data_IF_971621393130
#
_entry.id   IF_971621393130
#
_cell.length_a   1.000
_cell.length_b   1.000
_cell.length_c   1.000
_cell.angle_alpha   90.00
_cell.angle_beta   90.00
_cell.angle_gamma   90.00
#
_symmetry.space_group_name_H-M   'P 1'
#
loop_
_entity.id
_entity.type
_entity.pdbx_description
1 polymer ?
#
# COMPACT_ATOMS: atom_id res chain seq x y z
N UNK A 1 5.92 -52.14 4.61
CA UNK A 1 4.73 -51.49 4.02
C UNK A 1 5.96 -50.25 2.97
N UNK A 2 6.51 -50.25 1.86
CA UNK A 2 7.05 -49.01 1.33
C UNK A 2 5.60 -48.19 0.75
N UNK A 3 5.65 -47.10 -0.05
CA UNK A 3 6.92 -46.28 -0.62
C UNK A 3 7.03 -44.82 -0.09
N UNK A 4 8.28 -44.89 -0.65
CA UNK A 4 8.60 -43.48 -1.80
C UNK A 4 7.91 -42.34 -2.12
N UNK A 5 8.70 -41.51 -1.76
CA UNK A 5 9.77 -40.62 -2.69
C UNK A 5 8.98 -39.69 -3.23
N UNK A 6 9.93 -38.78 -3.91
CA UNK A 6 9.55 -37.67 -5.03
C UNK A 6 8.76 -36.46 -4.90
N UNK A 7 8.62 -35.03 -5.19
CA UNK A 7 9.72 -34.55 -5.78
C UNK A 7 9.76 -33.69 -5.85
N UNK A 8 10.98 -32.67 -5.96
CA UNK A 8 10.69 -31.12 -6.76
C UNK A 8 9.42 -30.70 -7.10
N UNK A 9 9.02 -30.41 -6.42
CA UNK A 9 8.26 -28.55 -6.70
C UNK A 9 9.56 -27.34 -6.29
N UNK A 10 9.77 -26.80 -7.10
CA UNK A 10 10.51 -25.64 -6.73
C UNK A 10 12.12 -26.03 -6.94
N UNK A 11 12.79 -26.16 -8.05
CA UNK A 11 13.48 -25.63 -9.08
C UNK A 11 13.54 -23.85 -9.07
N UNK A 12 13.08 -23.33 -7.70
CA UNK A 12 13.83 -21.80 -7.56
C UNK A 12 14.45 -21.60 -6.69
N UNK A 13 15.72 -22.29 -6.39
CA UNK A 13 16.81 -22.30 -6.41
C UNK A 13 16.95 -21.82 -7.92
N UNK A 14 17.59 -20.68 -7.94
CA UNK A 14 19.49 -20.44 -8.13
C UNK A 14 19.82 -18.57 -7.33
N UNK A 15 18.89 -17.84 -7.22
CA UNK A 15 19.63 -16.87 -6.99
C UNK A 15 19.44 -16.07 -5.37
N UNK A 16 18.98 -16.22 -4.50
CA UNK A 16 19.27 -15.79 -3.25
C UNK A 16 19.90 -16.37 -2.06
N UNK A 17 21.15 -17.20 -2.73
CA UNK A 17 22.37 -17.53 -2.38
C UNK A 17 23.48 -16.67 -2.24
N UNK A 18 23.58 -15.63 -1.12
CA UNK A 18 24.64 -14.72 -0.93
C UNK A 18 24.98 -14.37 0.38
N UNK A 19 24.83 -15.36 1.34
CA UNK A 19 25.11 -14.89 2.86
C UNK A 19 23.95 -15.02 4.05
N UNK A 20 24.17 -15.22 4.96
CA UNK A 20 24.56 -16.01 5.57
C UNK A 20 23.43 -16.67 6.84
N UNK A 21 23.88 -18.36 7.07
CA UNK A 21 22.94 -18.86 8.08
C UNK A 21 21.30 -18.78 8.54
N UNK A 22 20.70 -17.71 8.67
CA UNK A 22 19.81 -17.18 8.90
C UNK A 22 18.71 -17.50 8.46
N UNK A 23 18.59 -17.43 6.72
CA UNK A 23 18.11 -17.92 6.29
C UNK A 23 17.85 -19.74 6.06
N UNK A 24 18.68 -20.20 6.73
CA UNK A 24 18.67 -21.71 6.99
C UNK A 24 17.81 -22.24 7.96
N UNK A 25 17.79 -21.15 9.10
CA UNK A 25 16.87 -21.04 10.24
C UNK A 25 15.87 -21.10 10.03
N UNK A 26 15.42 -20.08 8.89
CA UNK A 26 13.85 -19.71 8.51
C UNK A 26 13.49 -20.74 7.53
N UNK A 27 13.73 -21.34 6.91
CA UNK A 27 13.35 -22.61 5.96
C UNK A 27 12.96 -23.72 7.26
N UNK A 28 13.84 -23.71 7.92
CA UNK A 28 14.24 -24.97 9.10
C UNK A 28 12.34 -24.84 9.52
N UNK A 29 12.57 -23.61 10.15
CA UNK A 29 11.26 -22.95 10.70
C UNK A 29 9.99 -23.23 10.10
N UNK A 30 10.04 -22.48 8.41
CA UNK A 30 8.65 -23.45 8.19
C UNK A 30 8.64 -24.61 7.25
N UNK A 31 9.61 -25.66 7.17
CA UNK A 31 8.99 -26.70 7.55
C UNK A 31 8.99 -27.16 8.58
N UNK A 32 9.16 -26.93 9.95
CA UNK A 32 8.96 -27.48 10.98
C UNK A 32 7.34 -27.16 11.42
N UNK A 33 6.66 -25.54 10.84
CA UNK A 33 5.52 -25.30 10.83
C UNK A 33 3.93 -25.68 9.99
N UNK A 34 4.64 -26.94 8.77
CA UNK A 34 3.65 -27.80 7.92
C UNK A 34 3.69 -29.07 8.98
N UNK A 35 4.03 -28.87 9.73
CA UNK A 35 3.35 -30.65 10.99
C UNK A 35 2.10 -30.27 11.17
N UNK A 36 0.35 -31.07 10.81
CA UNK A 36 0.02 -31.62 11.27
C UNK A 36 -1.53 -31.14 10.58
N UNK A 37 -1.58 -31.76 9.39
CA UNK A 37 -3.50 -31.81 9.09
C UNK A 37 -3.18 -33.23 8.49
N UNK A 38 -3.54 -34.40 9.59
CA UNK A 38 -3.69 -36.17 8.85
C UNK A 38 -4.79 -35.52 8.04
N UNK A 39 -4.87 -36.71 7.48
CA UNK A 39 -5.57 -36.66 6.36
C UNK A 39 -6.40 -35.98 4.67
N UNK A 40 -4.91 -36.33 4.22
CA UNK A 40 -5.31 -36.02 2.65
C UNK A 40 -4.94 -37.21 1.57
N UNK A 41 -5.08 -38.28 2.04
CA UNK A 41 -4.79 -39.54 0.92
C UNK A 41 -6.17 -40.14 1.27
N UNK A 42 -7.16 -40.44 0.26
CA UNK A 42 -8.34 -41.34 0.26
C UNK A 42 -7.04 -42.24 -0.80
N UNK A 43 -6.51 -41.67 -1.57
CA UNK A 43 -6.12 -42.57 -3.12
C UNK A 43 -5.19 -43.71 -3.30
N UNK A 44 -4.58 -44.01 -1.25
CA UNK A 44 -3.96 -45.03 -1.61
C UNK A 44 -4.32 -46.06 -0.28
N UNK A 45 -5.41 -45.70 0.28
CA UNK A 45 -6.26 -46.34 1.24
C UNK A 45 -7.14 -47.60 0.38
N UNK A 46 -5.95 -49.16 0.96
CA UNK A 46 -6.33 -50.20 0.35
C UNK A 46 -5.97 -50.66 -0.64
N UNK A 47 -4.58 -50.93 -1.18
CA UNK A 47 -3.81 -51.37 -2.26
C UNK A 47 -2.56 -52.22 -1.56
N UNK A 48 -2.85 -53.44 -1.71
CA UNK A 48 -1.32 -54.53 -1.74
C UNK A 48 -0.26 -54.22 -2.79
N UNK A 49 0.29 -53.26 -2.71
CA UNK A 49 1.31 -52.81 -3.92
C UNK A 49 2.24 -51.43 -3.80
N UNK A 50 3.25 -51.20 -4.74
CA UNK A 50 3.87 -49.87 -5.04
C UNK A 50 2.64 -49.04 -5.32
N UNK A 51 2.39 -48.33 -3.89
CA UNK A 51 1.16 -46.87 -4.50
C UNK A 51 1.72 -45.95 -5.49
N UNK A 52 1.89 -45.75 -6.64
CA UNK A 52 1.49 -44.78 -7.17
C UNK A 52 0.57 -43.63 -7.80
N UNK A 53 1.13 -42.96 -7.24
CA UNK A 53 -0.34 -41.71 -7.18
C UNK A 53 -0.22 -41.55 -8.76
N UNK A 54 -1.59 -41.08 -9.42
CA UNK A 54 -1.60 -40.86 -10.91
C UNK A 54 -0.93 -39.43 -11.10
N UNK A 55 -0.45 -39.01 -12.21
CA UNK A 55 0.44 -37.78 -12.81
C UNK A 55 -0.94 -36.50 -12.67
N UNK A 56 -2.49 -37.09 -13.05
CA UNK A 56 -3.03 -36.20 -13.07
C UNK A 56 -3.91 -35.66 -11.31
N UNK A 57 -3.46 -36.44 -10.52
CA UNK A 57 -3.94 -35.82 -8.94
C UNK A 57 -2.81 -35.10 -8.36
N UNK A 58 -1.59 -35.53 -8.65
CA UNK A 58 -0.57 -34.38 -9.04
C UNK A 58 -0.49 -33.11 -9.19
N UNK A 59 -0.80 -33.20 -10.95
CA UNK A 59 -1.24 -31.80 -11.52
C UNK A 59 -2.29 -31.19 -10.75
N UNK A 60 -3.35 -32.09 -10.66
CA UNK A 60 -4.63 -30.91 -9.92
C UNK A 60 -4.50 -30.40 -8.56
N UNK A 61 -2.97 -30.91 -7.61
CA UNK A 61 -3.05 -30.64 -6.75
C UNK A 61 -2.11 -29.40 -6.54
N UNK A 62 -1.22 -29.19 -7.68
CA UNK A 62 -0.57 -28.45 -7.52
C UNK A 62 -0.96 -27.12 -8.26
N UNK A 63 -1.98 -27.10 -9.34
CA UNK A 63 -2.74 -25.89 -9.85
C UNK A 63 -3.78 -25.62 -8.61
N UNK A 64 -4.29 -26.50 -7.94
CA UNK A 64 -5.48 -25.84 -6.60
C UNK A 64 -4.18 -25.28 -5.76
N UNK A 65 -2.71 -25.48 -5.27
CA UNK A 65 -2.19 -24.59 -4.49
C UNK A 65 -1.75 -23.60 -4.88
N UNK A 66 -1.26 -23.57 -6.52
CA UNK A 66 -0.39 -22.74 -7.11
C UNK A 66 -1.75 -21.23 -7.20
N UNK A 67 -3.37 -22.16 -7.75
CA UNK A 67 -4.15 -21.27 -7.52
C UNK A 67 -4.53 -20.38 -6.36
N UNK A 68 -4.33 -21.06 -5.10
CA UNK A 68 -4.71 -20.30 -3.31
C UNK A 68 -3.80 -19.71 -3.32
N UNK A 69 -2.54 -20.19 -3.99
CA UNK A 69 -1.78 -18.79 -3.32
C UNK A 69 -1.59 -17.56 -4.19
N UNK A 70 -2.02 -17.82 -5.41
CA UNK A 70 -2.31 -16.59 -6.34
C UNK A 70 -3.80 -15.63 -5.77
N UNK A 71 -4.27 -16.37 -5.12
CA UNK A 71 -5.68 -15.89 -4.55
C UNK A 71 -5.18 -15.09 -3.18
N UNK A 72 -5.05 -15.66 -1.97
CA UNK A 72 -4.38 -15.32 -1.07
C UNK A 72 -3.37 -14.48 -1.56
N UNK A 73 -2.12 -14.00 -2.56
CA UNK A 73 -1.69 -12.82 -2.88
C UNK A 73 -2.47 -11.75 -2.92
N UNK A 74 -3.16 -11.66 -3.96
CA UNK A 74 -4.19 -11.01 -4.64
C UNK A 74 -5.43 -10.43 -3.41
N UNK A 75 -5.75 -11.31 -2.60
CA UNK A 75 -6.52 -10.52 -1.66
C UNK A 75 -5.61 -9.56 -0.56
N UNK A 76 -4.22 -10.24 -0.20
CA UNK A 76 -3.35 -9.55 0.31
C UNK A 76 -2.97 -8.28 -0.10
N UNK A 77 -2.73 -8.10 -1.55
CA UNK A 77 -2.49 -6.81 -2.35
C UNK A 77 -3.28 -6.01 -2.61
N UNK A 78 -5.08 -6.30 -2.65
CA UNK A 78 -6.56 -5.52 -2.39
C UNK A 78 -6.46 -4.52 -0.82
N UNK A 79 -6.14 -5.22 0.31
CA UNK A 79 -6.02 -4.91 0.98
C UNK A 79 -4.83 -3.62 1.47
N UNK A 80 -3.88 -3.58 0.70
CA UNK A 80 -2.82 -2.76 0.80
C UNK A 80 -3.28 -1.85 -0.47
N UNK A 81 -4.02 -2.12 -1.32
CA UNK A 81 -4.88 -0.72 -2.62
C UNK A 81 -5.88 0.00 -1.91
N UNK A 82 -5.98 -0.60 -0.53
CA UNK A 82 -7.60 -0.13 -0.25
C UNK A 82 -6.75 0.93 0.86
N UNK A 83 -5.71 0.78 1.77
CA UNK A 83 -4.70 1.41 2.75
C UNK A 83 -4.32 2.47 2.40
N UNK A 84 -3.75 2.63 0.57
CA UNK A 84 -2.83 3.08 0.08
C UNK A 84 -4.48 4.29 -0.97
N UNK A 85 -5.25 4.14 -0.97
CA UNK A 85 -6.59 4.66 -1.32
C UNK A 85 -7.05 5.89 0.12
N UNK A 86 -7.16 5.09 0.97
CA UNK A 86 -7.66 5.97 2.54
C UNK A 86 -6.36 7.12 2.44
N UNK A 87 -5.18 6.48 2.49
CA UNK A 87 -3.98 7.21 2.76
C UNK A 87 -4.04 8.76 1.59
N UNK A 88 -4.10 8.27 0.63
CA UNK A 88 -4.30 9.24 -0.38
C UNK A 88 -5.56 10.46 -0.38
N UNK A 89 -6.54 10.12 0.72
CA UNK A 89 -7.60 10.77 1.17
C UNK A 89 -7.26 11.73 2.09
N UNK A 90 -6.81 10.77 3.10
CA UNK A 90 -6.25 11.64 4.64
C UNK A 90 -5.55 12.65 4.29
N UNK A 91 -4.27 12.46 3.50
CA UNK A 91 -3.40 13.28 2.93
C UNK A 91 -4.29 14.37 2.46
N UNK A 92 -4.61 14.60 1.73
CA UNK A 92 -5.55 15.60 0.89
C UNK A 92 -6.71 16.47 1.62
N UNK A 93 -6.89 15.50 2.31
CA UNK A 93 -7.95 16.26 3.73
C UNK A 93 -7.01 17.16 4.61
N UNK A 94 -5.95 16.47 5.45
CA UNK A 94 -4.95 17.20 6.17
C UNK A 94 -4.22 18.18 5.22
N UNK A 95 -4.47 18.22 4.27
CA UNK A 95 -3.75 19.89 3.95
C UNK A 95 -5.00 21.11 3.23
N UNK A 96 -6.38 20.76 3.43
CA UNK A 96 -7.17 21.90 3.21
C UNK A 96 -7.28 23.15 4.29
N UNK A 97 -7.54 22.91 5.14
CA UNK A 97 -6.77 24.05 6.07
C UNK A 97 -5.90 24.39 6.37
N UNK A 98 -4.60 23.92 6.21
CA UNK A 98 -3.28 24.65 6.14
C UNK A 98 -3.17 25.55 5.00
N UNK A 99 -3.56 24.65 3.65
CA UNK A 99 -3.71 25.59 2.89
C UNK A 99 -4.42 27.00 2.69
N UNK A 100 -5.39 26.96 3.05
CA UNK A 100 -6.43 27.82 3.27
C UNK A 100 -6.08 29.25 4.40
N UNK A 101 -5.32 28.43 5.45
CA UNK A 101 -4.45 29.88 6.18
C UNK A 101 -3.45 30.20 5.65
N UNK A 102 -2.35 29.78 4.80
CA UNK A 102 -1.74 29.97 3.94
C UNK A 102 -1.90 30.86 2.96
N UNK A 103 -2.95 30.83 2.52
CA UNK A 103 -3.31 31.50 1.53
C UNK A 103 -3.90 33.19 1.95
N UNK A 104 -4.86 33.20 3.30
CA UNK A 104 -5.10 33.67 3.98
C UNK A 104 -4.09 34.90 4.46
N UNK A 105 -2.88 34.31 5.08
CA UNK A 105 -2.17 35.15 5.52
C UNK A 105 -1.29 35.79 4.46
N UNK A 106 -1.04 35.04 3.08
CA UNK A 106 -0.23 35.49 2.22
C UNK A 106 -1.00 36.91 1.62
N UNK A 107 -2.25 36.76 1.56
CA UNK A 107 -3.04 38.11 0.90
C UNK A 107 -3.07 38.77 1.81
N UNK A 108 -3.28 38.47 3.09
CA UNK A 108 -3.29 40.02 4.05
C UNK A 108 -2.07 40.62 4.27
N UNK A 109 -1.20 40.08 3.80
CA UNK A 109 0.45 40.57 3.92
C UNK A 109 0.82 41.74 3.05
N UNK A 110 1.46 42.95 2.80
CA UNK A 110 2.12 44.02 2.25
C UNK A 110 3.36 43.69 2.63
N UNK A 111 3.85 42.93 1.43
CA UNK A 111 5.53 42.46 0.71
C UNK A 111 5.28 40.97 0.46
N UNK A 112 4.31 40.07 0.31
CA UNK A 112 4.65 38.89 -0.24
C UNK A 112 4.53 38.83 -1.53
N UNK A 113 5.14 37.73 -1.38
CA UNK A 113 5.87 37.63 -3.42
C UNK A 113 4.27 37.51 -4.25
N UNK A 114 4.55 37.91 -5.19
CA UNK A 114 3.07 37.74 -6.07
C UNK A 114 2.93 36.29 -6.45
N UNK A 115 4.38 35.72 -7.08
CA UNK A 115 4.40 34.50 -7.45
C UNK A 115 3.90 33.55 -6.60
N UNK A 116 4.50 33.02 -5.16
CA UNK A 116 4.31 32.28 -4.10
C UNK A 116 2.80 32.14 -3.90
N UNK A 117 2.27 33.53 -3.70
CA UNK A 117 0.58 33.51 -3.48
C UNK A 117 0.01 32.91 -4.65
N UNK A 118 0.30 33.17 -5.99
CA UNK A 118 -0.68 32.92 -6.84
C UNK A 118 -0.30 31.14 -7.00
N UNK A 119 0.31 30.62 -6.76
CA UNK A 119 0.91 29.30 -6.51
C UNK A 119 0.45 28.30 -5.79
N UNK A 120 0.12 29.47 -4.41
CA UNK A 120 -0.35 28.55 -3.21
C UNK A 120 -1.76 28.19 -3.55
N UNK A 121 -2.31 29.59 -4.16
CA UNK A 121 -4.06 29.67 -4.37
C UNK A 121 -4.20 28.65 -5.35
N UNK A 122 -3.58 28.17 -6.52
CA UNK A 122 -3.38 27.08 -7.40
C UNK A 122 -2.88 25.75 -6.91
N UNK A 123 -2.19 25.77 -6.02
CA UNK A 123 -2.29 24.43 -5.30
C UNK A 123 -3.96 24.13 -4.35
N UNK A 124 -4.22 25.17 -3.44
CA UNK A 124 -5.03 25.05 -2.58
C UNK A 124 -6.17 24.70 -3.45
N UNK A 125 -7.07 25.27 -4.58
CA UNK A 125 -8.09 24.67 -5.44
C UNK A 125 -7.69 23.28 -6.36
N UNK A 126 -6.62 23.36 -6.52
CA UNK A 126 -5.98 21.69 -7.10
C UNK A 126 -6.35 20.84 -6.29
N UNK A 127 -5.80 20.94 -5.13
CA UNK A 127 -5.81 20.29 -4.02
C UNK A 127 -7.54 19.62 -3.57
N UNK A 128 -8.50 20.52 -3.44
CA UNK A 128 -9.65 20.64 -3.79
C UNK A 128 -10.34 19.78 -4.83
N UNK A 129 -9.78 19.96 -6.10
CA UNK A 129 -10.06 18.96 -7.18
C UNK A 129 -9.98 17.78 -7.25
N UNK A 130 -8.82 17.69 -7.25
CA UNK A 130 -8.13 16.25 -6.71
C UNK A 130 -8.52 15.30 -5.84
N UNK A 131 -8.99 16.02 -4.47
CA UNK A 131 -9.66 15.55 -3.45
C UNK A 131 -11.45 14.72 -3.71
N UNK A 132 -11.93 15.25 -4.41
CA UNK A 132 -13.16 15.00 -5.19
C UNK A 132 -13.05 14.02 -6.14
N UNK A 133 -12.07 13.79 -6.95
CA UNK A 133 -11.54 12.82 -7.81
C UNK A 133 -11.23 11.92 -7.35
N UNK A 134 -10.89 11.34 -6.50
CA UNK A 134 -10.05 10.63 -5.73
C UNK A 134 -11.31 9.73 -4.63
N UNK A 135 -11.76 10.74 -3.95
CA UNK A 135 -13.57 10.41 -3.37
C UNK A 135 -14.39 9.71 -4.45
N UNK A 136 -14.35 10.05 -5.84
CA UNK A 136 -15.40 9.19 -6.48
C UNK A 136 -15.08 8.31 -6.79
N UNK A 137 -13.28 7.61 -7.25
CA UNK A 137 -13.04 6.67 -7.41
C UNK A 137 -12.93 6.00 -6.37
N UNK A 138 -12.57 6.17 -4.85
CA UNK A 138 -12.81 5.55 -3.93
C UNK A 138 -14.58 4.49 -4.11
N UNK A 139 -15.58 5.71 -4.11
CA UNK A 139 -16.74 5.32 -4.26
C UNK A 139 -17.13 4.17 -5.55
N UNK A 140 -16.41 4.32 -6.32
CA UNK A 140 -16.58 3.39 -7.53
C UNK A 140 -15.97 2.12 -7.48
N UNK A 141 -14.39 1.65 -6.49
CA UNK A 141 -14.27 0.26 -6.51
C UNK A 141 -14.20 0.03 -5.36
N UNK A 142 -14.94 0.74 -4.21
CA UNK A 142 -15.24 -0.15 -2.88
C UNK A 142 -16.27 0.08 -2.76
N UNK A 143 -17.80 0.19 -2.94
CA UNK A 143 -18.82 0.25 -3.01
C UNK A 143 -19.44 0.01 -1.52
N UNK A 144 -19.34 0.90 -0.50
CA UNK A 144 -19.56 0.60 0.50
C UNK A 144 -18.83 1.04 1.91
N UNK A 145 -17.87 1.61 1.83
CA UNK A 145 -16.57 2.03 2.73
C UNK A 145 -17.38 3.14 3.16
N UNK A 146 -17.37 3.09 4.73
CA UNK A 146 -17.49 4.07 5.86
C UNK A 146 -16.60 5.36 6.06
N UNK A 147 -17.31 6.52 6.22
CA UNK A 147 -16.70 7.78 6.11
C UNK A 147 -15.62 7.71 6.75
N UNK A 148 -14.66 8.61 6.90
CA UNK A 148 -12.96 8.69 6.53
C UNK A 148 -12.93 8.69 8.38
N UNK A 149 -11.76 7.76 8.70
CA UNK A 149 -10.87 7.89 9.90
C UNK A 149 -10.55 9.38 10.59
N UNK A 150 -10.36 9.87 11.10
CA UNK A 150 -9.68 11.61 11.69
C UNK A 150 -8.72 11.53 10.84
N UNK A 151 -8.40 12.75 9.88
CA UNK A 151 -6.58 12.79 9.49
C UNK A 151 -5.87 13.33 10.77
N UNK A 152 -4.69 13.69 10.75
CA UNK A 152 -4.05 14.61 11.14
C UNK A 152 -4.76 15.52 10.96
N UNK A 153 -4.34 16.90 12.36
CA UNK A 153 -4.97 18.05 12.13
C UNK A 153 -3.53 18.86 12.40
N UNK A 154 -3.19 19.46 11.48
CA UNK A 154 -1.87 20.68 11.50
C UNK A 154 -1.88 22.07 13.05
N UNK A 155 -0.83 21.61 13.86
CA UNK A 155 -1.31 21.93 15.29
C UNK A 155 -0.33 23.19 14.96
N UNK A 156 0.11 23.67 14.30
CA UNK A 156 1.35 25.27 14.17
C UNK A 156 0.48 26.63 13.42
N UNK A 157 -1.00 26.73 13.49
CA UNK A 157 -1.46 27.53 12.95
C UNK A 157 -1.11 28.87 13.36
N UNK A 158 -0.88 29.21 14.45
CA UNK A 158 -0.64 30.11 15.01
C UNK A 158 1.15 30.74 14.98
N UNK A 159 1.99 29.80 14.18
CA UNK A 159 3.23 30.48 13.65
C UNK A 159 2.92 30.81 12.39
N UNK A 160 2.15 30.64 11.64
CA UNK A 160 1.94 31.34 10.12
C UNK A 160 1.61 32.95 10.91
N UNK A 161 0.62 33.10 11.72
CA UNK A 161 -0.01 34.31 11.90
C UNK A 161 1.27 35.20 13.35
N UNK A 162 2.38 34.76 13.17
CA UNK A 162 3.25 35.06 14.04
C UNK A 162 3.48 36.31 14.32
N UNK A 163 3.35 37.82 14.54
CA UNK A 163 4.12 38.97 14.64
C UNK A 163 5.78 39.08 13.95
N UNK A 164 6.12 38.00 14.50
CA UNK A 164 7.81 37.68 14.64
C UNK A 164 8.28 37.35 12.95
N UNK A 165 8.75 38.31 12.62
CA UNK A 165 9.08 37.52 10.92
C UNK A 165 9.95 36.29 10.90
N UNK A 166 10.98 36.08 11.33
CA UNK A 166 11.54 35.06 11.29
C UNK A 166 10.46 33.86 11.83
N UNK A 167 10.08 33.73 12.84
CA UNK A 167 8.88 32.30 13.28
C UNK A 167 8.47 32.33 11.97
N UNK A 168 7.27 33.45 11.46
CA UNK A 168 6.80 32.97 10.20
C UNK A 168 7.05 32.79 9.09
N UNK A 169 8.31 33.01 8.81
CA UNK A 169 9.25 32.50 7.55
C UNK A 169 9.95 31.07 7.81
N UNK A 170 10.12 31.18 9.26
CA UNK A 170 9.88 29.30 9.35
C UNK A 170 9.17 28.62 9.31
N UNK A 171 8.22 28.77 10.04
CA UNK A 171 6.37 28.56 9.97
C UNK A 171 6.18 27.70 8.23
N UNK A 172 6.45 28.92 7.62
CA UNK A 172 5.85 28.76 5.59
C UNK A 172 7.17 28.24 4.96
N UNK A 173 8.70 28.10 5.64
CA UNK A 173 9.28 27.08 5.26
C UNK A 173 9.05 25.68 5.58
N UNK A 174 8.61 25.27 6.71
CA UNK A 174 8.33 23.91 7.17
C UNK A 174 7.06 23.45 6.44
N UNK A 175 5.87 24.13 6.25
CA UNK A 175 4.74 23.68 6.35
C UNK A 175 4.32 24.07 4.05
N UNK A 176 5.70 24.57 3.41
CA UNK A 176 5.62 24.27 1.99
C UNK A 176 6.31 23.18 1.93
N UNK A 177 7.57 22.87 2.67
CA UNK A 177 8.54 21.48 2.67
C UNK A 177 7.85 20.57 2.75
N UNK A 178 6.81 20.61 3.65
CA UNK A 178 5.66 19.15 3.97
C UNK A 178 5.26 19.07 2.74
N UNK A 179 4.37 20.32 2.38
CA UNK A 179 3.46 20.10 1.33
C UNK A 179 4.35 19.64 -0.05
N UNK A 180 5.17 19.87 -0.17
CA UNK A 180 6.25 19.05 -1.57
C UNK A 180 6.31 17.66 -1.52
N UNK A 181 6.61 16.95 -0.44
CA UNK A 181 6.97 15.85 -0.02
C UNK A 181 5.58 15.21 0.12
N UNK A 182 4.61 15.39 0.73
CA UNK A 182 3.74 15.34 0.54
C UNK A 182 2.80 14.90 -0.97
N UNK A 183 2.37 15.90 -1.43
CA UNK A 183 1.97 16.04 -3.19
C UNK A 183 3.15 15.10 -3.66
N UNK A 184 4.85 14.74 -3.25
CA UNK A 184 5.06 13.49 -4.20
C UNK A 184 4.87 12.28 -3.95
N UNK A 185 4.33 12.18 -2.74
CA UNK A 185 3.66 10.70 -1.55
C UNK A 185 2.46 10.47 -2.63
N UNK A 186 0.98 11.43 -2.51
CA UNK A 186 0.16 11.49 -3.30
C UNK A 186 0.18 11.16 -4.62
N UNK A 187 1.02 11.93 -5.54
CA UNK A 187 1.02 11.49 -6.59
C UNK A 187 1.72 9.97 -7.20
N UNK A 188 2.70 9.78 -6.45
CA UNK A 188 3.17 8.34 -6.73
C UNK A 188 2.09 7.33 -6.16
N UNK A 189 1.43 7.59 -5.20
CA UNK A 189 0.48 6.60 -4.99
C UNK A 189 -0.74 6.80 -6.01
N UNK A 190 -1.16 7.45 -6.20
CA UNK A 190 -2.44 7.39 -7.58
C UNK A 190 -1.84 6.99 -8.30
N UNK A 191 -0.43 6.67 -9.17
CA UNK A 191 0.26 6.40 -10.28
C UNK A 191 0.37 4.74 -10.39
N UNK A 192 0.63 4.23 -8.81
CA UNK A 192 0.36 2.67 -8.25
C UNK A 192 -1.31 2.52 -8.47
N UNK A 193 -1.89 2.97 -7.58
CA UNK A 193 -3.17 2.61 -7.70
C UNK A 193 -3.83 2.65 -9.31
N UNK A 194 -3.52 3.97 -10.46
CA UNK A 194 -4.07 3.68 -11.61
C UNK A 194 -3.53 2.54 -12.39
N UNK A 195 -2.02 2.49 -11.96
CA UNK A 195 -2.02 0.71 -12.80
C UNK A 195 -2.47 -0.73 -12.34
N UNK A 196 -3.01 -0.64 -10.80
CA UNK A 196 -3.91 -1.23 -10.51
C UNK A 196 -5.13 -1.48 -10.81
N UNK A 197 -6.14 -0.59 -11.17
CA UNK A 197 -7.02 -0.39 -11.52
C UNK A 197 -7.65 -0.31 -12.68
N UNK A 198 -6.52 0.13 -13.41
CA UNK A 198 -6.60 0.23 -15.28
C UNK A 198 -5.06 -0.37 -16.41
N UNK A 199 -5.19 -0.77 -17.52
CA UNK A 199 -4.34 -0.55 -17.84
C UNK A 199 -3.03 0.03 -17.76
N UNK A 200 -1.74 -0.09 -17.67
CA UNK A 200 -0.29 0.12 -17.53
C UNK A 200 0.58 -0.81 -18.46
#
# INVERSE_FOLDING_TARGET
>A
MAPASSHRGHQWICDLVRGSCLLLLLVVSNLLLCQGAEDYAPYCKNQPGNCRIPLQSLFERATLVASNNYRLAREMFNEFDEALLRLVISLLHSWDEPLHQAVTELLHRNGASPDILARAKEIEDKTKVLLEGVEMIQKRVHPGEKKNEPYPVWSEKSSLTADDEDVRQTAFYRMFHCLHRDSSKISTYINLLKCRFTPC
#
